data_IF_109243437744
#
_entry.id   IF_109243437744
#
_cell.length_a   1.000
_cell.length_b   1.000
_cell.length_c   1.000
_cell.angle_alpha   90.00
_cell.angle_beta   90.00
_cell.angle_gamma   90.00
#
_symmetry.space_group_name_H-M   'P 1'
#
loop_
_entity.id
_entity.type
_entity.pdbx_description
1 polymer ?
#
# COMPACT_ATOMS: atom_id res chain seq x y z
N UNK A 1 9.93 -21.78 -52.37
CA UNK A 1 11.37 -21.57 -52.69
C UNK A 1 11.69 -20.12 -51.90
N UNK A 2 12.89 -20.18 -51.28
CA UNK A 2 13.68 -18.82 -51.37
C UNK A 2 13.40 -17.50 -50.53
N UNK A 3 13.56 -17.77 -49.18
CA UNK A 3 14.25 -16.32 -48.66
C UNK A 3 15.44 -16.17 -48.87
N UNK A 4 15.65 -14.92 -49.05
CA UNK A 4 16.24 -14.11 -48.21
C UNK A 4 16.73 -12.20 -48.36
N UNK A 5 16.72 -11.12 -47.69
CA UNK A 5 17.96 -10.42 -46.76
C UNK A 5 17.63 -9.54 -45.83
N UNK A 6 17.20 -9.47 -44.98
CA UNK A 6 18.32 -8.03 -43.97
C UNK A 6 18.77 -7.09 -44.67
N UNK A 7 17.96 -6.34 -44.28
CA UNK A 7 17.93 -4.67 -44.47
C UNK A 7 19.01 -3.95 -43.32
N UNK A 8 20.25 -4.04 -43.39
CA UNK A 8 21.20 -3.18 -42.47
C UNK A 8 21.65 -1.72 -42.63
N UNK A 9 21.70 -1.02 -41.75
CA UNK A 9 22.44 0.14 -41.89
C UNK A 9 21.45 1.15 -42.32
N UNK A 10 21.28 2.16 -41.07
CA UNK A 10 21.83 3.51 -41.35
C UNK A 10 22.37 3.88 -39.83
N UNK A 11 23.68 3.87 -39.95
CA UNK A 11 24.50 5.12 -38.73
C UNK A 11 24.86 6.41 -38.72
N UNK A 12 25.00 7.09 -37.71
CA UNK A 12 25.62 8.69 -37.48
C UNK A 12 24.01 9.33 -37.22
N UNK A 13 24.25 10.36 -37.06
CA UNK A 13 25.52 10.76 -35.34
C UNK A 13 24.56 11.80 -34.51
N UNK A 14 25.28 11.67 -33.30
CA UNK A 14 25.48 13.05 -32.51
C UNK A 14 24.44 13.21 -31.23
N UNK A 15 25.17 12.82 -30.45
CA UNK A 15 25.82 14.01 -29.43
C UNK A 15 25.72 14.32 -28.14
N UNK A 16 27.30 14.36 -28.35
CA UNK A 16 27.68 13.79 -26.47
C UNK A 16 26.73 15.05 -25.41
N UNK A 17 26.48 14.41 -24.31
CA UNK A 17 26.38 14.97 -22.79
C UNK A 17 26.98 14.34 -21.59
N UNK A 18 28.24 14.03 -21.76
CA UNK A 18 28.97 13.93 -20.67
C UNK A 18 29.12 14.92 -19.34
N UNK A 19 28.77 14.74 -18.57
CA UNK A 19 28.38 15.84 -17.41
C UNK A 19 29.38 14.93 -16.55
N UNK A 20 30.60 15.88 -16.50
CA UNK A 20 31.85 15.59 -15.33
C UNK A 20 30.83 15.97 -13.93
N UNK A 21 30.61 15.27 -13.17
CA UNK A 21 31.05 15.38 -11.55
C UNK A 21 31.92 14.19 -11.22
N UNK A 22 33.37 14.45 -10.94
CA UNK A 22 34.18 13.82 -10.05
C UNK A 22 33.74 14.47 -8.40
N UNK A 23 33.89 13.16 -7.53
CA UNK A 23 33.70 13.12 -6.45
C UNK A 23 32.97 12.04 -5.85
N UNK A 24 33.76 11.24 -4.77
CA UNK A 24 33.59 10.17 -3.70
C UNK A 24 33.23 9.34 -3.89
N UNK A 25 33.61 8.41 -3.50
CA UNK A 25 32.76 6.71 -2.81
C UNK A 25 31.91 6.78 -1.65
N UNK A 26 31.00 7.29 -1.52
CA UNK A 26 29.84 7.51 -0.21
C UNK A 26 29.11 6.93 -0.50
N UNK A 27 28.57 5.77 0.93
CA UNK A 27 28.05 4.70 1.01
C UNK A 27 26.48 5.72 1.48
N UNK A 28 25.44 5.57 0.68
CA UNK A 28 24.15 5.94 0.63
C UNK A 28 23.41 4.33 1.47
N UNK A 29 23.87 3.50 2.03
CA UNK A 29 22.67 2.71 2.23
C UNK A 29 22.55 3.63 3.91
N UNK A 30 21.33 4.76 3.39
CA UNK A 30 20.78 5.46 4.43
C UNK A 30 19.70 4.02 4.76
N UNK A 31 19.34 3.99 6.23
CA UNK A 31 18.41 2.63 6.68
C UNK A 31 17.21 3.13 5.80
N UNK A 32 16.51 2.24 6.09
CA UNK A 32 14.85 2.43 5.17
C UNK A 32 14.07 3.82 5.94
N UNK A 33 14.09 4.92 5.90
CA UNK A 33 13.43 6.03 6.38
C UNK A 33 11.69 4.93 6.80
N UNK A 34 11.63 5.12 8.34
CA UNK A 34 10.40 4.53 8.82
C UNK A 34 9.09 5.22 8.24
N UNK A 35 8.80 4.85 6.97
CA UNK A 35 8.08 5.77 6.35
C UNK A 35 6.71 5.90 6.43
N UNK A 36 6.20 6.98 7.57
CA UNK A 36 4.90 7.61 7.85
C UNK A 36 4.32 7.19 6.78
N UNK A 37 2.88 6.24 6.57
CA UNK A 37 2.40 6.13 5.35
C UNK A 37 1.91 7.56 4.87
N UNK A 38 2.11 8.24 3.57
CA UNK A 38 2.06 9.21 2.81
C UNK A 38 0.24 9.67 2.51
N UNK A 39 0.13 10.17 2.65
CA UNK A 39 -1.04 10.68 2.88
C UNK A 39 -2.49 10.02 1.76
N UNK A 40 -1.71 9.90 0.82
CA UNK A 40 -2.61 9.18 -0.10
C UNK A 40 -2.79 7.75 -0.04
N UNK A 41 -1.56 6.88 1.18
CA UNK A 41 -1.85 5.31 1.32
C UNK A 41 -3.21 6.09 2.10
N UNK A 42 -3.25 7.05 2.72
CA UNK A 42 -4.52 7.33 4.43
C UNK A 42 -5.19 7.18 3.32
N UNK A 43 -5.51 7.88 2.21
CA UNK A 43 -7.32 8.52 1.39
C UNK A 43 -7.41 7.07 1.20
N UNK A 44 -6.67 6.42 0.77
CA UNK A 44 -7.03 5.14 -0.03
C UNK A 44 -7.34 4.17 1.00
N UNK A 45 -6.88 4.09 2.43
CA UNK A 45 -7.32 3.30 3.26
C UNK A 45 -8.56 3.78 3.87
N UNK A 46 -8.84 5.00 3.77
CA UNK A 46 -10.18 5.95 4.05
C UNK A 46 -11.52 5.31 3.34
N UNK A 47 -10.78 5.24 1.52
CA UNK A 47 -12.32 5.20 0.74
C UNK A 47 -12.35 3.51 1.03
N UNK A 48 -11.31 2.78 1.30
CA UNK A 48 -11.85 1.01 1.35
C UNK A 48 -12.37 0.77 3.01
N UNK A 49 -12.21 1.77 3.48
CA UNK A 49 -12.95 1.08 4.89
C UNK A 49 -14.36 2.01 4.86
N UNK A 50 -15.09 3.30 4.17
CA UNK A 50 -16.01 3.58 3.88
C UNK A 50 -16.68 3.12 2.66
N UNK A 51 -16.13 1.94 1.29
CA UNK A 51 -16.73 1.31 0.29
C UNK A 51 -16.61 -0.19 0.54
N UNK A 52 -17.64 -1.16 0.65
CA UNK A 52 -17.45 -2.26 0.16
C UNK A 52 -16.60 -3.15 -0.98
N UNK A 53 -16.98 -2.03 -2.19
CA UNK A 53 -15.80 -2.39 -3.34
C UNK A 53 -13.93 -2.53 -3.10
N UNK A 54 -13.89 -3.76 -3.64
CA UNK A 54 -12.44 -3.93 -3.34
C UNK A 54 -12.09 -4.88 -2.50
N UNK A 55 -12.53 -5.40 -0.83
CA UNK A 55 -12.58 -6.05 -0.13
C UNK A 55 -13.40 -7.18 0.12
N UNK A 56 -14.05 -7.61 -0.82
CA UNK A 56 -14.66 -8.47 -0.82
C UNK A 56 -15.71 -8.80 0.10
N UNK A 57 -15.82 -8.08 0.99
CA UNK A 57 -16.71 -7.55 2.09
C UNK A 57 -18.52 -7.80 1.92
N UNK A 58 -19.35 -8.21 2.92
CA UNK A 58 -20.84 -8.20 2.40
C UNK A 58 -21.50 -6.52 2.86
N UNK A 59 -20.03 -5.97 3.80
CA UNK A 59 -20.27 -4.61 4.17
C UNK A 59 -19.47 -3.83 4.69
N UNK A 60 -19.44 -2.57 4.31
CA UNK A 60 -17.98 -1.28 4.75
C UNK A 60 -17.82 -1.77 5.28
N UNK A 61 -16.54 -1.78 6.36
CA UNK A 61 -16.11 -1.55 7.65
C UNK A 61 -16.43 -0.29 8.65
N UNK A 62 -17.16 0.47 8.29
CA UNK A 62 -17.62 1.45 8.54
C UNK A 62 -19.23 1.94 9.04
N UNK A 63 -19.80 0.54 8.13
CA UNK A 63 -20.94 0.15 8.66
C UNK A 63 -21.27 -0.51 10.19
N UNK A 64 -20.34 -1.14 10.05
CA UNK A 64 -20.15 -1.56 11.90
C UNK A 64 -19.14 -0.95 13.12
N UNK A 65 -18.53 -0.10 11.79
CA UNK A 65 -17.20 0.75 12.78
C UNK A 65 -17.85 1.89 12.99
N UNK A 66 -18.86 2.42 13.60
CA UNK A 66 -19.12 3.95 13.89
C UNK A 66 -19.91 4.39 15.35
N UNK A 67 -19.35 5.64 15.67
CA UNK A 67 -19.68 5.89 16.93
C UNK A 67 -19.38 5.18 17.89
N UNK A 68 -20.19 4.12 19.05
CA UNK A 68 -20.06 3.39 19.94
C UNK A 68 -19.47 2.26 19.62
N UNK A 69 -19.64 1.68 18.41
CA UNK A 69 -18.99 0.49 17.65
C UNK A 69 -17.23 0.66 17.35
N UNK A 70 -16.68 2.17 17.37
CA UNK A 70 -15.60 2.20 16.94
C UNK A 70 -14.47 1.37 17.44
N UNK A 71 -13.46 1.62 16.42
CA UNK A 71 -12.29 0.45 16.66
C UNK A 71 -11.59 1.42 17.91
N UNK A 72 -11.27 0.57 19.41
CA UNK A 72 -10.82 0.88 20.27
C UNK A 72 -8.92 1.59 20.50
N UNK A 73 -8.92 2.80 20.04
CA UNK A 73 -7.22 2.72 20.20
C UNK A 73 -7.20 2.16 21.26
N UNK A 74 -7.07 1.62 22.13
CA UNK A 74 -6.43 1.07 23.14
C UNK A 74 -5.75 -0.16 22.68
N UNK A 75 -6.95 -1.06 21.76
CA UNK A 75 -6.42 -2.34 21.07
C UNK A 75 -5.41 -1.70 19.88
N UNK A 76 -5.72 -1.21 19.30
CA UNK A 76 -4.80 -0.64 18.00
C UNK A 76 -3.78 -0.27 18.26
N UNK A 77 -3.04 0.19 19.34
CA UNK A 77 -1.68 0.86 20.02
C UNK A 77 -0.70 -0.50 20.54
N UNK A 78 -1.87 -1.81 20.62
CA UNK A 78 -1.68 -3.06 21.59
C UNK A 78 -0.85 -3.63 20.48
N UNK A 79 -1.32 -3.82 19.15
CA UNK A 79 -1.24 -4.51 17.85
C UNK A 79 0.19 -3.92 17.31
N UNK A 80 0.99 -4.78 16.72
CA UNK A 80 1.59 -4.68 15.78
C UNK A 80 0.98 -4.69 14.12
N UNK A 81 1.68 -4.20 13.20
CA UNK A 81 1.00 -3.98 11.69
C UNK A 81 0.20 -5.22 11.17
N UNK A 82 1.17 -6.19 11.65
CA UNK A 82 1.14 -7.99 11.12
C UNK A 82 0.05 -8.10 11.69
N UNK A 83 -0.35 -8.07 13.02
CA UNK A 83 -1.44 -8.78 14.25
C UNK A 83 -2.74 -7.94 14.03
N UNK A 84 -2.40 -6.57 13.60
CA UNK A 84 -4.05 -5.73 13.48
C UNK A 84 -4.01 -6.04 11.44
N UNK A 85 -2.89 -6.78 10.94
CA UNK A 85 -4.28 -7.20 9.39
C UNK A 85 -4.63 -8.79 9.37
N UNK A 86 -4.13 -9.16 10.59
CA UNK A 86 -4.50 -10.57 10.57
C UNK A 86 -6.03 -10.13 11.60
N UNK A 87 -6.05 -9.24 12.55
CA UNK A 87 -7.75 -8.83 12.93
C UNK A 87 -8.39 -8.63 11.75
N UNK A 88 -8.01 -7.34 10.84
CA UNK A 88 -8.91 -7.06 9.35
C UNK A 88 -9.66 -7.94 8.94
N UNK A 89 -8.48 -8.87 8.51
CA UNK A 89 -8.34 -9.97 8.05
C UNK A 89 -9.77 -11.12 8.52
N UNK A 90 -9.73 -11.44 9.56
CA UNK A 90 -10.87 -12.07 10.17
C UNK A 90 -12.13 -11.45 10.74
N UNK A 91 -12.15 -10.24 10.47
CA UNK A 91 -13.14 -9.35 10.29
C UNK A 91 -14.17 -9.38 8.97
N UNK A 92 -13.04 -9.51 7.71
CA UNK A 92 -13.59 -9.51 6.26
C UNK A 92 -14.21 -10.75 5.83
N UNK A 93 -13.22 -12.16 6.51
CA UNK A 93 -13.86 -13.41 6.18
C UNK A 93 -14.90 -13.25 6.57
N UNK A 94 -15.11 -13.31 8.50
CA UNK A 94 -16.30 -13.27 9.01
C UNK A 94 -17.88 -12.39 8.46
N UNK A 95 -17.31 -11.56 8.03
CA UNK A 95 -19.20 -10.75 7.32
C UNK A 95 -18.89 -10.99 5.78
N UNK A 96 -17.88 -11.56 4.91
CA UNK A 96 -17.56 -11.45 3.86
C UNK A 96 -18.81 -13.18 3.34
N UNK A 97 -19.33 -14.35 3.97
CA UNK A 97 -20.34 -14.86 3.57
C UNK A 97 -19.63 -16.14 3.04
N UNK A 98 -17.71 -16.22 3.01
CA UNK A 98 -17.18 -16.86 2.86
C UNK A 98 -16.32 -16.47 1.38
N UNK A 99 -16.28 -15.31 1.18
CA UNK A 99 -14.96 -14.45 0.66
C UNK A 99 -13.91 -14.89 0.84
N UNK A 100 -12.57 -15.15 0.81
CA UNK A 100 -10.80 -15.01 1.12
C UNK A 100 -11.05 -13.17 1.44
N UNK A 101 -10.56 -13.50 2.64
CA UNK A 101 -9.59 -12.17 2.91
C UNK A 101 -8.48 -11.34 1.92
N UNK A 102 -7.90 -10.50 1.87
CA UNK A 102 -7.40 -9.32 1.21
C UNK A 102 -5.59 -10.36 1.52
N UNK A 103 -4.73 -9.83 0.94
CA UNK A 103 -3.41 -10.32 1.29
C UNK A 103 -2.60 -9.26 2.41
N UNK A 104 -2.25 -10.15 3.31
CA UNK A 104 -1.80 -8.98 4.79
C UNK A 104 -0.84 -8.27 4.24
N UNK A 105 -0.18 -8.68 3.49
CA UNK A 105 1.25 -7.98 3.04
C UNK A 105 0.79 -6.78 1.41
N UNK A 106 0.02 -6.98 1.20
CA UNK A 106 -0.73 -5.98 0.19
C UNK A 106 -0.86 -4.78 0.25
N UNK A 107 -0.72 -4.18 -0.82
CA UNK A 107 -1.21 -2.36 -0.37
C UNK A 107 -2.62 -1.92 0.17
N UNK A 108 -4.14 -2.66 -0.27
CA UNK A 108 -4.86 -2.49 0.45
C UNK A 108 -4.56 -2.72 1.48
N UNK A 109 -4.25 -3.69 2.69
CA UNK A 109 -4.08 -4.31 4.35
C UNK A 109 -3.45 -2.88 4.24
N UNK A 110 -2.21 -2.44 3.88
CA UNK A 110 -1.44 -1.21 4.45
C UNK A 110 -2.08 -0.44 4.30
N UNK A 111 -2.81 0.34 3.35
CA UNK A 111 -3.63 1.54 3.23
C UNK A 111 -4.55 1.64 4.65
N UNK A 112 -5.53 -0.21 4.93
CA UNK A 112 -6.09 0.04 5.63
C UNK A 112 -5.66 0.26 6.94
N UNK A 113 -4.19 -0.34 7.39
CA UNK A 113 -3.56 -0.10 8.66
C UNK A 113 -3.38 1.23 8.96
N UNK A 114 -3.07 1.74 7.60
CA UNK A 114 -2.63 3.08 7.83
C UNK A 114 -3.47 4.32 8.49
N UNK A 115 -4.62 3.72 7.63
CA UNK A 115 -5.93 5.11 7.86
C UNK A 115 -6.47 4.38 9.53
N UNK A 116 -6.33 3.51 9.82
CA UNK A 116 -7.04 3.26 11.40
C UNK A 116 -6.15 3.59 12.27
N UNK A 117 -4.54 3.21 11.65
CA UNK A 117 -3.52 4.28 12.84
C UNK A 117 -3.50 5.54 12.93
N UNK A 118 -3.92 6.33 11.88
CA UNK A 118 -4.10 7.74 11.45
C UNK A 118 -5.29 8.24 12.45
N UNK A 119 -6.42 7.74 12.43
CA UNK A 119 -7.42 7.81 13.08
C UNK A 119 -7.78 7.78 14.59
N UNK A 120 -6.67 7.53 15.18
CA UNK A 120 -6.35 7.01 16.69
C UNK A 120 -5.30 7.64 17.19
N UNK A 121 -4.42 8.33 15.72
CA UNK A 121 -3.22 9.67 16.44
C UNK A 121 -3.40 10.86 16.11
N UNK A 122 -4.52 11.10 15.57
CA UNK A 122 -5.29 12.53 14.88
C UNK A 122 -6.67 12.94 15.55
N UNK A 123 -7.04 11.92 16.24
CA UNK A 123 -8.06 12.53 17.11
C UNK A 123 -7.85 12.29 18.72
N UNK A 124 -6.37 11.73 18.90
CA UNK A 124 -6.32 11.60 20.16
C UNK A 124 -6.19 12.73 21.20
#
# INVERSE_FOLDING_TARGET
MKIPLLNRFMLSTGLTAVVLFGGAPGNFFGPPAASAASADVVAQGRELFKKKEGLGAKFACILCHKKKKAIKRSVVEKLDDAALAKVINKQIVAKSKGAKGIAEDGEQMQALIAYIRQEHITKG
#
